data_IF_867847439404
#
_entry.id   IF_867847439404
#
_cell.length_a   1.000
_cell.length_b   1.000
_cell.length_c   1.000
_cell.angle_alpha   90.00
_cell.angle_beta   90.00
_cell.angle_gamma   90.00
#
_symmetry.space_group_name_H-M   'P 1'
#
loop_
_entity.id
_entity.type
_entity.pdbx_description
1 polymer ?
#
# COMPACT_ATOMS: atom_id res chain seq x y z
N UNK A 1 7.35 10.34 -6.13
CA UNK A 1 5.70 10.68 -5.21
C UNK A 1 5.09 8.83 -4.49
N UNK A 2 5.80 8.14 -5.65
CA UNK A 2 5.19 6.92 -4.37
C UNK A 2 6.29 6.87 -2.89
N UNK A 3 6.92 7.18 -2.71
CA UNK A 3 7.60 7.47 -1.82
C UNK A 3 6.87 7.40 -0.63
N UNK A 4 5.89 8.53 -0.61
CA UNK A 4 5.20 9.27 0.94
C UNK A 4 4.43 8.19 1.62
N UNK A 5 3.90 7.19 0.38
CA UNK A 5 2.87 6.41 0.65
C UNK A 5 3.59 5.28 1.55
N UNK A 6 4.63 4.30 0.46
CA UNK A 6 5.33 3.51 0.96
C UNK A 6 5.67 3.59 2.40
N UNK A 7 6.54 4.87 2.62
CA UNK A 7 7.57 5.02 3.81
C UNK A 7 6.33 4.93 5.03
N UNK A 8 5.00 5.68 5.13
CA UNK A 8 3.97 5.47 5.62
C UNK A 8 3.42 4.10 6.06
N UNK A 9 3.66 2.98 5.26
CA UNK A 9 3.26 1.63 5.71
C UNK A 9 4.20 1.22 6.06
N UNK A 10 5.62 1.31 5.69
CA UNK A 10 6.84 0.99 6.07
C UNK A 10 6.65 1.23 7.72
N UNK A 11 6.63 2.64 7.98
CA UNK A 11 6.43 2.67 9.54
C UNK A 11 5.11 2.66 10.00
N UNK A 12 4.43 1.82 9.51
CA UNK A 12 3.33 1.28 10.25
C UNK A 12 2.53 2.86 10.60
N UNK A 13 2.61 3.96 10.38
CA UNK A 13 2.25 5.73 10.21
C UNK A 13 0.73 5.53 9.92
N UNK A 14 -0.28 5.43 10.39
CA UNK A 14 -1.91 5.28 9.63
C UNK A 14 -1.79 6.74 9.71
N UNK A 15 -1.46 7.92 10.44
CA UNK A 15 -1.87 9.34 10.25
C UNK A 15 -0.98 9.72 8.71
N UNK A 16 0.32 9.40 8.65
CA UNK A 16 1.28 10.10 7.69
C UNK A 16 0.49 9.27 6.33
N UNK A 17 -0.06 7.75 6.17
CA UNK A 17 -0.35 7.35 5.61
C UNK A 17 -2.03 7.52 4.92
N UNK A 18 -2.76 8.12 5.38
CA UNK A 18 -3.94 9.22 5.96
C UNK A 18 -3.85 10.34 4.79
N UNK A 19 -3.04 11.12 5.13
CA UNK A 19 -2.71 12.30 4.64
C UNK A 19 -1.79 11.92 3.05
N UNK A 20 -1.25 11.12 3.02
CA UNK A 20 -0.27 10.67 1.56
C UNK A 20 -1.74 10.34 0.68
N UNK A 21 -2.61 9.45 1.01
CA UNK A 21 -3.92 8.66 0.74
C UNK A 21 -5.04 10.29 -0.19
N UNK A 22 -5.47 11.28 0.99
CA UNK A 22 -6.14 12.10 0.66
C UNK A 22 -5.47 13.46 -0.19
N UNK A 23 -3.92 13.64 -0.21
CA UNK A 23 -3.23 13.92 -1.25
C UNK A 23 -3.10 13.25 -2.69
N UNK A 24 -3.47 12.15 -2.65
CA UNK A 24 -3.69 11.29 -3.72
C UNK A 24 -4.84 11.26 -4.43
N UNK A 25 -6.08 11.23 -3.23
CA UNK A 25 -6.93 11.69 -4.09
C UNK A 25 -7.53 12.49 -4.72
N UNK A 26 -6.69 13.89 -5.03
CA UNK A 26 -7.05 14.78 -5.36
C UNK A 26 -6.44 14.80 -6.93
N UNK A 27 -5.52 13.51 -7.42
CA UNK A 27 -4.62 13.65 -8.04
C UNK A 27 -5.52 12.14 -9.55
N UNK A 28 -5.93 11.29 -8.19
CA UNK A 28 -5.98 9.96 -8.82
C UNK A 28 -7.17 9.49 -8.42
N UNK A 29 -8.36 8.25 -9.29
CA UNK A 29 -9.44 7.37 -8.87
C UNK A 29 -8.71 6.75 -7.48
N UNK A 30 -9.73 6.02 -6.94
CA UNK A 30 -9.98 5.10 -5.68
C UNK A 30 -9.16 4.00 -6.07
N UNK A 31 -9.39 3.45 -7.28
CA UNK A 31 -9.07 2.52 -7.77
C UNK A 31 -7.33 2.31 -8.14
N UNK A 32 -7.17 3.46 -8.46
CA UNK A 32 -5.75 3.76 -9.06
C UNK A 32 -4.58 3.68 -7.90
N UNK A 33 -5.01 4.79 -6.71
CA UNK A 33 -4.68 4.40 -5.50
C UNK A 33 -4.86 3.54 -4.69
N UNK A 34 -6.06 2.15 -4.50
CA UNK A 34 -5.60 0.99 -4.32
C UNK A 34 -4.65 0.18 -5.10
N UNK A 35 -4.27 0.44 -6.23
CA UNK A 35 -3.06 -0.29 -6.61
C UNK A 35 -1.90 0.18 -6.60
N UNK A 36 -1.84 1.21 -6.16
CA UNK A 36 -0.55 1.84 -5.60
C UNK A 36 -0.24 1.29 -3.94
N UNK A 37 -1.28 1.10 -3.62
CA UNK A 37 -1.67 0.57 -1.64
C UNK A 37 -1.05 -0.99 -1.68
N UNK A 38 -1.62 -1.77 -2.44
CA UNK A 38 -1.12 -2.63 -2.91
C UNK A 38 0.04 -2.76 -3.43
N UNK A 39 0.85 -2.48 -3.97
CA UNK A 39 2.18 -2.17 -4.66
C UNK A 39 3.34 -2.13 -3.60
N UNK A 40 2.69 -0.78 -2.80
CA UNK A 40 3.87 -0.64 -1.93
C UNK A 40 4.06 -1.80 -0.84
N UNK A 41 2.58 -2.71 -0.46
CA UNK A 41 2.51 -3.38 0.33
C UNK A 41 3.55 -4.87 -0.23
N UNK A 42 3.38 -5.21 -1.20
CA UNK A 42 4.22 -6.02 -1.70
C UNK A 42 5.38 -6.11 -2.12
N UNK A 43 6.00 -4.70 -2.27
CA UNK A 43 7.20 -4.68 -2.46
C UNK A 43 8.11 -4.61 -0.98
N UNK A 44 7.27 -4.13 0.07
CA UNK A 44 7.41 -4.36 1.49
C UNK A 44 7.53 -5.93 1.55
N UNK A 45 6.72 -7.04 1.20
CA UNK A 45 6.62 -7.92 1.76
C UNK A 45 7.44 -8.85 0.80
N UNK A 46 8.15 -8.57 -0.53
CA UNK A 46 9.24 -9.28 -1.31
C UNK A 46 10.15 -8.75 -1.58
N UNK A 47 10.29 -7.60 -1.83
CA UNK A 47 11.91 -6.61 -1.48
C UNK A 47 12.52 -6.36 -0.45
N UNK A 48 11.78 -6.20 0.63
CA UNK A 48 12.16 -5.68 1.79
C UNK A 48 11.64 -7.01 2.94
N UNK A 49 11.89 -7.72 2.47
CA UNK A 49 11.20 -9.68 4.02
C UNK A 49 10.25 -8.80 4.63
N UNK A 50 9.38 -7.92 4.74
CA UNK A 50 8.25 -7.58 5.68
C UNK A 50 7.00 -8.34 5.88
N UNK A 51 7.29 -9.58 6.90
CA UNK A 51 6.96 -10.47 7.05
C UNK A 51 5.10 -10.77 7.28
N UNK A 52 4.99 -8.96 8.19
CA UNK A 52 3.77 -8.72 8.58
C UNK A 52 2.73 -8.25 7.38
N UNK A 53 3.88 -7.91 5.99
CA UNK A 53 2.83 -7.37 5.22
C UNK A 53 2.72 -8.55 4.23
N UNK A 54 3.68 -9.71 4.28
CA UNK A 54 3.35 -10.48 3.31
C UNK A 54 2.60 -11.55 4.47
N UNK A 55 1.89 -11.68 5.39
CA UNK A 55 1.21 -12.16 5.77
C UNK A 55 -0.20 -11.34 5.49
N UNK A 56 -0.17 -10.33 5.54
CA UNK A 56 -1.15 -9.53 5.36
C UNK A 56 -1.97 -9.86 3.99
N UNK A 57 -0.90 -9.93 2.90
CA UNK A 57 -1.42 -10.05 1.51
C UNK A 57 -1.63 -11.64 1.80
N UNK A 58 -1.40 -12.57 2.28
CA UNK A 58 -1.39 -14.07 2.48
C UNK A 58 -3.17 -13.91 2.57
N UNK A 59 -3.57 -13.61 3.50
CA UNK A 59 -4.71 -13.72 4.45
C UNK A 59 -5.56 -12.69 3.40
N UNK A 60 -5.38 -12.05 2.34
CA UNK A 60 -6.00 -11.75 1.52
C UNK A 60 -6.59 -12.49 0.19
N UNK A 61 -7.02 -13.67 -0.15
CA UNK A 61 -7.25 -14.25 -0.80
C UNK A 61 -7.63 -13.28 -2.65
N UNK A 62 -8.40 -12.51 -1.95
CA UNK A 62 -9.56 -11.42 -2.94
C UNK A 62 -8.61 -11.06 -3.45
N UNK A 63 -7.93 -9.65 -2.94
CA UNK A 63 -7.03 -8.83 -3.87
C UNK A 63 -6.14 -9.20 -4.77
N UNK A 64 -5.29 -10.21 -5.10
CA UNK A 64 -4.83 -11.33 -6.39
C UNK A 64 -5.74 -11.44 -7.26
N UNK A 65 -6.68 -11.52 -7.04
CA UNK A 65 -7.84 -12.62 -8.06
C UNK A 65 -8.78 -11.45 -9.04
N UNK A 66 -8.44 -10.00 -8.95
CA UNK A 66 -9.22 -9.26 -10.12
C UNK A 66 -8.63 -8.18 -10.87
N UNK A 67 -7.48 -9.00 -11.38
CA UNK A 67 -6.63 -8.14 -12.37
C UNK A 67 -6.07 -9.12 -13.66
#
# INVERSE_FOLDING_TARGET
MFNALTQAIRNRDRQSAEAAIASLQSRMSRERIFELLIASVEQLAWEEGDSVAAQWLLRRPAARSRY
#
